data_IF_805090744267
#
_entry.id   IF_805090744267
#
_cell.length_a   1.000
_cell.length_b   1.000
_cell.length_c   1.000
_cell.angle_alpha   90.00
_cell.angle_beta   90.00
_cell.angle_gamma   90.00
#
_symmetry.space_group_name_H-M   'P 1'
#
loop_
_entity.id
_entity.type
_entity.pdbx_description
1 polymer ?
#
# COMPACT_ATOMS: atom_id res chain seq x y z
N UNK A 1 16.14 -17.36 -4.90
CA UNK A 1 15.26 -16.38 -4.92
C UNK A 1 13.69 -16.50 -4.54
N UNK A 2 13.71 -17.21 -3.21
CA UNK A 2 12.02 -17.49 -2.56
C UNK A 2 12.29 -17.07 -1.09
N UNK A 3 13.07 -16.06 -0.72
CA UNK A 3 13.24 -16.06 0.39
C UNK A 3 13.27 -14.38 0.96
N UNK A 4 13.19 -13.75 0.39
CA UNK A 4 12.72 -11.97 0.43
C UNK A 4 11.66 -11.75 1.45
N UNK A 5 11.81 -11.71 2.93
CA UNK A 5 11.48 -11.35 4.01
C UNK A 5 9.58 -11.74 4.05
N UNK A 6 9.52 -12.84 4.55
CA UNK A 6 7.88 -12.55 5.71
C UNK A 6 8.37 -12.40 6.74
N UNK A 7 8.50 -11.07 6.68
CA UNK A 7 8.66 -10.05 8.55
C UNK A 7 7.45 -9.47 9.29
N UNK A 8 7.17 -11.05 9.32
CA UNK A 8 5.46 -10.45 9.77
C UNK A 8 4.65 -10.16 9.28
N UNK A 9 4.45 -10.27 7.76
CA UNK A 9 2.97 -10.07 7.32
C UNK A 9 2.38 -11.08 7.25
N UNK A 10 1.07 -11.02 7.65
CA UNK A 10 0.05 -12.10 7.54
C UNK A 10 -0.69 -12.67 6.29
N UNK A 11 -0.67 -12.18 5.46
CA UNK A 11 -1.20 -12.03 3.79
C UNK A 11 -1.01 -11.00 3.18
N UNK A 12 -1.33 -10.84 2.17
CA UNK A 12 -1.14 -10.03 0.82
C UNK A 12 -2.40 -9.79 0.19
N UNK A 13 -2.79 -8.70 -0.08
CA UNK A 13 -4.04 -8.61 -0.43
C UNK A 13 -3.88 -7.40 -1.90
N UNK A 14 -4.78 -8.14 -3.01
CA UNK A 14 -4.72 -6.97 -4.21
C UNK A 14 -5.54 -5.41 -3.73
N UNK A 15 -5.06 -4.78 -4.47
CA UNK A 15 -5.77 -2.90 -3.72
C UNK A 15 -5.33 -2.18 -5.04
N UNK A 16 -5.46 -1.12 -5.08
CA UNK A 16 -5.39 0.00 -6.26
C UNK A 16 -4.54 1.17 -5.98
N UNK A 17 -3.25 2.23 -6.12
CA UNK A 17 -2.82 3.32 -5.22
C UNK A 17 -3.62 4.14 -6.21
N UNK A 18 -4.50 5.17 -5.40
CA UNK A 18 -5.08 6.02 -5.16
C UNK A 18 -4.51 7.43 -5.78
N UNK A 19 -3.06 7.64 -5.62
CA UNK A 19 -2.81 8.81 -5.08
C UNK A 19 -2.53 9.75 -6.50
N UNK A 20 -2.76 9.16 -7.78
CA UNK A 20 -2.23 9.81 -9.17
C UNK A 20 -3.35 9.76 -10.16
N UNK A 21 -4.21 9.38 -10.13
CA UNK A 21 -5.11 8.16 -10.74
C UNK A 21 -4.65 7.38 -11.76
N UNK A 22 -3.17 7.10 -11.95
CA UNK A 22 -2.96 5.61 -12.80
C UNK A 22 -2.79 4.93 -12.63
N UNK A 23 -3.60 4.58 -11.32
CA UNK A 23 -4.29 3.02 -10.75
C UNK A 23 -3.34 2.01 -11.02
N UNK A 24 -2.14 2.49 -10.39
CA UNK A 24 -1.01 1.20 -10.25
C UNK A 24 -1.60 0.02 -9.01
N UNK A 25 -1.22 -0.84 -9.61
CA UNK A 25 -1.81 -2.01 -8.90
C UNK A 25 -0.93 -2.69 -8.14
N UNK A 26 -1.69 -2.61 -6.62
CA UNK A 26 -0.50 -2.55 -5.33
C UNK A 26 -0.80 -4.52 -4.96
N UNK A 27 0.55 -4.76 -3.93
CA UNK A 27 -0.04 -5.95 -3.15
C UNK A 27 0.51 -5.07 -1.76
N UNK A 28 -0.78 -5.57 -0.65
CA UNK A 28 -1.10 -5.01 0.42
C UNK A 28 -0.28 -6.13 1.40
N UNK A 29 0.45 -5.86 2.20
CA UNK A 29 0.83 -6.62 3.19
C UNK A 29 0.48 -6.01 4.36
N UNK A 30 -0.33 -7.01 4.88
CA UNK A 30 -0.94 -7.00 6.43
C UNK A 30 -0.61 -7.40 7.40
N UNK A 31 0.02 -6.64 8.44
CA UNK A 31 0.25 -7.09 9.51
C UNK A 31 -0.75 -6.84 10.54
N UNK A 32 -0.65 -7.58 12.27
CA UNK A 32 -1.64 -7.23 12.92
C UNK A 32 -3.51 -6.00 12.49
N UNK A 33 -3.55 -6.51 11.80
CA UNK A 33 -4.89 -6.00 10.94
C UNK A 33 -4.96 -4.46 10.20
N UNK A 34 -3.68 -3.92 10.01
CA UNK A 34 -2.96 -2.73 9.13
C UNK A 34 -2.09 -3.33 8.08
N UNK A 35 -1.53 -2.19 7.21
CA UNK A 35 -1.00 -2.72 5.67
C UNK A 35 0.31 -2.10 6.48
N UNK A 36 1.12 -2.95 6.75
CA UNK A 36 2.56 -2.85 7.14
C UNK A 36 3.38 -2.24 6.03
N UNK A 37 3.60 -3.21 4.77
CA UNK A 37 4.11 -3.13 3.68
C UNK A 37 3.13 -2.65 1.92
N UNK A 38 3.66 -2.13 1.38
CA UNK A 38 3.18 -2.30 -0.09
C UNK A 38 4.18 -2.76 -1.25
N UNK A 39 3.91 -4.13 -1.98
CA UNK A 39 4.42 -4.10 -3.41
C UNK A 39 3.88 -4.00 -3.90
N UNK A 40 3.83 -3.83 -5.77
CA UNK A 40 3.48 -3.80 -6.86
C UNK A 40 3.24 -4.87 -7.49
N UNK A 41 2.12 -5.01 -7.90
CA UNK A 41 1.30 -6.21 -8.47
C UNK A 41 1.66 -6.42 -10.14
N UNK A 42 2.54 -7.40 -10.01
CA UNK A 42 3.91 -7.71 -11.75
C UNK A 42 1.97 -7.86 -12.59
N UNK A 43 0.72 -8.38 -11.75
CA UNK A 43 0.11 -9.11 -13.32
C UNK A 43 -0.97 -7.79 -13.38
N UNK A 44 -0.30 -6.37 -12.38
CA UNK A 44 -1.48 -5.53 -13.13
C UNK A 44 -0.90 -4.75 -14.41
N UNK A 45 -2.43 -4.48 -15.06
CA UNK A 45 -1.87 -3.95 -16.67
C UNK A 45 -1.22 -2.36 -16.50
N UNK A 46 -1.89 -1.76 -15.08
CA UNK A 46 -1.43 -0.39 -15.41
C UNK A 46 -0.03 -0.34 -15.27
N UNK A 47 0.70 -0.76 -14.26
CA UNK A 47 1.98 -0.85 -13.70
C UNK A 47 2.76 -1.81 -13.39
N UNK A 48 2.38 -3.02 -14.05
CA UNK A 48 3.10 -4.85 -14.38
C UNK A 48 4.52 -4.40 -12.86
N UNK A 49 3.74 -4.07 -11.90
CA UNK A 49 4.77 -4.44 -10.64
C UNK A 49 5.64 -3.13 -9.91
N UNK A 50 5.86 -2.42 -11.25
CA UNK A 50 6.34 -0.97 -11.05
C UNK A 50 5.78 -0.19 -10.02
N UNK A 51 6.47 0.58 -8.85
CA UNK A 51 5.75 1.68 -8.07
C UNK A 51 6.53 3.02 -7.99
N UNK A 52 5.88 4.02 -8.18
CA UNK A 52 6.85 5.32 -7.89
C UNK A 52 6.36 5.36 -6.30
N UNK A 53 7.67 6.60 -6.07
CA UNK A 53 8.02 6.33 -4.15
C UNK A 53 6.30 7.14 -3.30
N UNK A 54 5.41 7.68 -3.87
CA UNK A 54 4.30 7.87 -3.13
C UNK A 54 3.21 6.90 -2.94
N UNK A 55 3.20 5.81 -3.83
CA UNK A 55 3.20 4.21 -3.52
C UNK A 55 3.60 3.46 -2.41
N UNK A 56 5.23 3.46 -2.22
CA UNK A 56 5.92 2.78 -1.94
C UNK A 56 5.62 3.44 -0.27
N UNK A 57 5.39 4.61 -0.03
CA UNK A 57 5.31 5.06 1.89
C UNK A 57 3.96 4.96 1.69
N UNK A 58 2.85 4.74 0.63
CA UNK A 58 1.56 4.42 1.23
C UNK A 58 1.77 4.00 2.83
N UNK A 59 2.17 3.12 2.86
CA UNK A 59 1.81 2.57 4.58
C UNK A 59 2.30 3.71 5.53
N UNK A 60 3.25 4.51 5.84
CA UNK A 60 3.38 5.54 6.70
C UNK A 60 2.31 6.60 6.63
N UNK A 61 2.21 6.92 5.59
CA UNK A 61 0.93 7.99 4.87
C UNK A 61 -0.30 7.83 5.20
N UNK A 62 -0.73 6.54 5.44
CA UNK A 62 -2.27 5.80 5.88
C UNK A 62 -2.10 5.76 7.57
N UNK A 63 -0.87 5.56 8.12
CA UNK A 63 -0.96 5.57 9.45
C UNK A 63 -0.41 6.79 10.30
N UNK A 64 -0.70 8.26 9.90
CA UNK A 64 -0.33 9.13 10.28
C UNK A 64 -0.84 9.52 11.51
N UNK A 65 -0.39 10.18 12.77
CA UNK A 65 -0.96 10.52 13.92
C UNK A 65 -2.04 11.68 14.08
N UNK A 66 -1.68 12.53 12.78
CA UNK A 66 -2.57 13.63 12.22
C UNK A 66 -3.83 13.78 11.55
N UNK A 67 -4.20 12.17 11.08
CA UNK A 67 -5.71 12.00 10.44
C UNK A 67 -6.39 12.42 11.12
N UNK A 68 -7.37 13.02 9.86
CA UNK A 68 -8.70 14.09 10.59
C UNK A 68 -9.63 12.25 10.66
N UNK A 69 -10.07 12.25 12.02
CA UNK A 69 -11.25 11.23 12.75
C UNK A 69 -12.68 11.93 12.67
N UNK A 70 -12.78 13.27 13.22
CA UNK A 70 -14.04 13.52 12.66
C UNK A 70 -14.23 14.96 11.73
N UNK A 71 -15.55 14.84 11.09
CA UNK A 71 -15.40 16.29 10.46
C UNK A 71 -15.42 17.88 11.15
N UNK A 72 -14.75 18.43 10.08
CA UNK A 72 -14.82 19.78 10.63
C UNK A 72 -16.04 20.60 9.87
N UNK A 73 -16.61 21.85 10.89
CA UNK A 73 -17.38 22.52 10.55
C UNK A 73 -16.39 23.83 10.48
N UNK A 74 -16.32 24.83 9.17
CA UNK A 74 -16.38 26.09 9.22
C UNK A 74 -16.74 27.49 9.61
#
# INVERSE_FOLDING_TARGET
>A
MEKIHNNGIERWEKSYCPYCGVGCGLLAGIRTGSVARIKGDPEHPSSLGDLCLKAVYLPEVIQTHDRLVYPQLR
#
